data_IF_696539221268
#
_entry.id   IF_696539221268
#
_cell.length_a   1.000
_cell.length_b   1.000
_cell.length_c   1.000
_cell.angle_alpha   90.00
_cell.angle_beta   90.00
_cell.angle_gamma   90.00
#
_symmetry.space_group_name_H-M   'P 1'
#
loop_
_entity.id
_entity.type
_entity.pdbx_description
1 polymer ?
#
# COMPACT_ATOMS: atom_id res chain seq x y z
N UNK A 1 -3.82 -10.67 0.97
CA UNK A 1 -3.56 -9.90 -0.62
C UNK A 1 -1.93 -9.67 -0.48
N UNK A 2 -0.97 -10.13 -1.88
CA UNK A 2 -0.05 -10.35 -1.77
C UNK A 2 0.46 -8.82 -1.99
N UNK A 3 2.04 -8.19 -1.73
CA UNK A 3 2.26 -6.82 -1.71
C UNK A 3 2.53 -6.12 -2.86
N UNK A 4 3.00 -6.98 -3.88
CA UNK A 4 3.27 -7.04 -5.24
C UNK A 4 1.93 -6.71 -6.06
N UNK A 5 1.06 -7.13 -5.24
CA UNK A 5 0.03 -7.09 -6.39
C UNK A 5 -1.17 -5.46 -5.90
N UNK A 6 -0.71 -4.39 -4.87
CA UNK A 6 -0.52 -3.06 -4.24
C UNK A 6 0.30 -2.32 -4.55
N UNK A 7 0.00 -0.70 -5.05
CA UNK A 7 1.21 0.24 -5.44
C UNK A 7 -0.02 1.52 -4.26
N UNK A 8 1.34 2.45 -3.74
CA UNK A 8 0.67 3.74 -3.25
C UNK A 8 0.26 4.15 -4.59
N UNK A 9 -1.07 4.94 -4.79
CA UNK A 9 -1.85 5.52 -5.41
C UNK A 9 -1.49 7.09 -5.45
N UNK A 10 -1.16 7.32 -6.53
CA UNK A 10 -0.77 9.11 -7.00
C UNK A 10 -1.66 9.94 -6.05
N UNK A 11 -1.03 11.16 -5.91
CA UNK A 11 -1.81 11.91 -5.00
C UNK A 11 -3.56 12.26 -5.73
N UNK A 12 -3.93 12.25 -6.49
CA UNK A 12 -4.82 13.13 -7.51
C UNK A 12 -5.75 11.50 -7.89
N UNK A 13 -5.44 10.25 -7.47
CA UNK A 13 -5.98 8.98 -7.82
C UNK A 13 -7.09 8.50 -6.37
N UNK A 14 -8.03 8.99 -6.72
CA UNK A 14 -9.39 8.44 -5.59
C UNK A 14 -10.14 7.79 -5.65
N UNK A 15 -10.68 7.22 -6.74
CA UNK A 15 -11.51 5.68 -7.60
C UNK A 15 -10.86 4.62 -6.77
N UNK A 16 -11.20 3.95 -5.85
CA UNK A 16 -10.93 2.43 -5.58
C UNK A 16 -9.70 2.11 -5.13
N UNK A 17 -9.64 3.42 -4.25
CA UNK A 17 -8.25 3.31 -3.08
C UNK A 17 -8.71 3.12 -1.21
N UNK A 18 -7.89 2.77 -0.65
CA UNK A 18 -7.77 2.84 0.65
C UNK A 18 -7.11 3.71 0.87
N UNK A 19 -7.75 4.73 1.83
CA UNK A 19 -6.67 5.82 2.65
C UNK A 19 -6.38 4.99 3.62
N UNK A 20 -4.98 5.39 3.87
CA UNK A 20 -4.20 4.82 5.65
C UNK A 20 -2.96 6.13 5.50
N UNK A 21 -2.24 5.56 6.50
CA UNK A 21 -1.23 6.44 6.68
C UNK A 21 -0.11 5.12 6.67
N UNK A 22 1.69 5.56 6.50
CA UNK A 22 2.44 4.67 6.32
C UNK A 22 3.20 4.49 7.50
N UNK A 23 2.85 3.22 8.68
CA UNK A 23 3.37 3.17 9.55
C UNK A 23 4.72 2.12 9.55
N UNK A 24 5.66 2.10 8.74
CA UNK A 24 6.53 1.60 8.34
C UNK A 24 7.32 1.59 6.93
N UNK A 25 8.77 1.72 6.88
CA UNK A 25 9.33 1.46 5.32
C UNK A 25 10.30 0.48 5.77
N UNK A 26 10.64 -0.43 4.77
CA UNK A 26 11.78 -1.02 4.23
C UNK A 26 12.46 -1.44 3.49
N UNK A 27 13.70 -1.19 3.23
CA UNK A 27 14.17 -1.84 1.60
C UNK A 27 14.56 -2.79 1.68
N UNK A 28 13.71 -3.48 0.20
CA UNK A 28 14.34 -4.97 -0.48
C UNK A 28 14.90 -5.29 -1.53
N UNK A 29 16.18 -5.12 -1.57
CA UNK A 29 16.51 -6.07 -3.16
C UNK A 29 16.25 -4.45 -4.18
N UNK A 30 15.97 -3.47 -3.97
CA UNK A 30 15.57 -2.21 -4.98
C UNK A 30 13.92 -2.30 -5.35
N UNK A 31 13.55 -2.39 -4.28
CA UNK A 31 12.11 -2.10 -4.19
C UNK A 31 11.87 -1.38 -2.84
N UNK A 32 11.21 -0.46 -2.50
CA UNK A 32 10.68 -0.38 -0.98
C UNK A 32 8.88 -0.82 -0.54
N UNK A 33 8.94 -1.68 0.63
CA UNK A 33 7.98 -2.31 1.02
C UNK A 33 7.47 -0.83 2.23
N UNK A 34 6.59 -1.05 2.49
CA UNK A 34 5.89 0.09 3.09
C UNK A 34 4.89 -1.04 3.52
N UNK A 35 4.77 -0.42 4.90
CA UNK A 35 3.45 -0.86 6.01
C UNK A 35 2.49 0.45 5.98
N UNK A 36 0.97 0.00 5.56
CA UNK A 36 0.37 1.16 5.61
C UNK A 36 -1.10 0.14 6.31
N UNK A 37 -1.27 1.52 7.45
CA UNK A 37 -2.55 1.19 8.27
C UNK A 37 -3.67 1.75 7.91
N UNK A 38 -4.72 1.51 7.25
CA UNK A 38 -5.77 1.98 6.35
C UNK A 38 -6.53 2.35 7.52
N UNK A 39 -7.88 3.13 7.40
CA UNK A 39 -8.52 3.89 8.16
C UNK A 39 -9.64 2.89 9.02
N UNK A 40 -10.10 1.62 8.82
CA UNK A 40 -10.41 0.78 9.33
C UNK A 40 -9.13 -0.18 10.11
N UNK A 41 -8.01 -0.07 10.47
CA UNK A 41 -7.38 -0.70 10.74
C UNK A 41 -6.44 -1.84 10.51
N UNK A 42 -6.73 -2.16 9.25
CA UNK A 42 -6.14 -2.97 8.80
C UNK A 42 -4.91 -2.58 8.14
N UNK A 43 -3.81 -3.70 8.32
CA UNK A 43 -2.37 -2.89 8.01
C UNK A 43 -1.74 -4.13 6.62
N UNK A 44 -1.43 -3.36 5.71
CA UNK A 44 -1.29 -3.90 4.33
C UNK A 44 0.51 -3.89 3.88
N UNK A 45 1.30 -4.76 3.66
CA UNK A 45 2.24 -5.09 2.95
C UNK A 45 1.91 -4.30 1.17
N UNK A 46 2.46 -2.85 1.16
CA UNK A 46 2.90 -2.66 -0.20
C UNK A 46 3.69 -2.38 -0.92
N UNK A 47 4.26 -2.60 -2.05
CA UNK A 47 5.31 -2.57 -2.92
C UNK A 47 5.24 -0.89 -3.77
N UNK A 48 6.31 -0.57 -3.45
CA UNK A 48 6.78 1.36 -4.11
C UNK A 48 7.61 0.99 -5.05
N UNK A 49 8.03 1.90 -5.94
CA UNK A 49 8.93 2.04 -6.56
C UNK A 49 9.83 3.76 -6.66
N UNK A 50 9.29 4.31 -6.29
CA UNK A 50 10.04 5.01 -5.21
C UNK A 50 9.54 6.54 -5.05
N UNK A 51 8.40 6.85 -4.59
CA UNK A 51 8.32 8.37 -4.70
C UNK A 51 8.30 8.36 -3.62
N UNK A 52 8.76 7.44 -2.55
CA UNK A 52 9.22 7.62 -1.29
C UNK A 52 8.43 7.88 -0.12
N UNK A 53 7.29 7.69 0.15
CA UNK A 53 6.33 7.82 0.99
C UNK A 53 7.38 7.63 2.27
N UNK A 54 6.74 9.01 3.75
CA UNK A 54 7.75 8.84 4.62
C UNK A 54 6.71 8.64 5.97
N UNK A 55 7.31 7.73 6.91
CA UNK A 55 6.27 7.02 7.76
C UNK A 55 5.53 8.49 8.62
N UNK A 56 4.51 7.76 9.25
CA UNK A 56 3.71 9.03 9.42
C UNK A 56 2.80 9.82 8.25
N UNK A 57 3.19 9.63 6.94
CA UNK A 57 3.04 9.79 5.61
C UNK A 57 1.08 9.74 5.21
N UNK A 58 0.21 10.25 5.11
CA UNK A 58 -1.02 9.93 4.92
C UNK A 58 -1.25 9.63 3.18
N UNK A 59 -1.47 8.30 3.00
CA UNK A 59 -1.08 7.68 1.54
C UNK A 59 -2.67 6.88 1.36
N UNK A 60 -2.64 6.84 -0.25
CA UNK A 60 -3.73 5.75 -0.25
C UNK A 60 -3.22 4.41 -1.08
N UNK A 61 -3.56 3.36 -0.85
CA UNK A 61 -3.23 2.46 -1.49
C UNK A 61 -4.28 1.73 -2.33
N UNK A 62 -3.48 1.59 -3.83
CA UNK A 62 -4.67 0.84 -4.77
C UNK A 62 -4.19 -0.23 -5.57
N UNK A 63 -4.96 -1.30 -5.68
CA UNK A 63 -4.71 -2.28 -6.07
C UNK A 63 -3.95 -2.51 -7.76
N UNK A 64 -2.93 -3.33 -7.95
CA UNK A 64 -2.21 -3.22 -9.45
C UNK A 64 -2.74 -4.57 -10.05
N UNK A 65 -3.51 -3.92 -10.81
CA UNK A 65 -4.09 -5.44 -11.69
C UNK A 65 -5.23 -5.97 -11.11
N UNK A 66 -5.82 -7.31 -11.74
CA UNK A 66 -6.89 -8.25 -10.99
C UNK A 66 -6.34 -9.32 -9.93
N UNK A 67 -6.42 -8.97 -8.78
CA UNK A 67 -5.48 -9.15 -7.25
C UNK A 67 -6.96 -10.15 -6.93
N UNK A 68 -7.35 -11.40 -6.69
CA UNK A 68 -7.50 -12.08 -5.93
C UNK A 68 -7.54 -12.05 -4.45
N UNK A 69 -8.48 -11.78 -3.59
CA UNK A 69 -8.44 -12.25 -2.19
C UNK A 69 -8.95 -13.14 -1.85
N UNK A 70 -8.29 -14.18 -1.38
CA UNK A 70 -8.43 -15.28 -0.75
C UNK A 70 -8.54 -15.37 0.60
N UNK A 71 -9.84 -15.09 1.44
CA UNK A 71 -10.04 -15.02 2.82
C UNK A 71 -10.63 -17.06 2.94
N UNK A 72 -10.22 -17.53 4.21
CA UNK A 72 -10.63 -18.90 4.75
C UNK A 72 -12.04 -18.24 5.84
N UNK A 73 -12.89 -18.91 5.19
CA UNK A 73 -13.99 -18.92 6.30
C UNK A 73 -13.86 -19.54 8.05
#
# INVERSE_FOLDING_TARGET
LRPESMSLAADDETAGAWAGEVVGRRFAGGHTVYRVRTADGAELEVMGDGAGAREGERTRVRLTGDAVAVVRA
#
